data_IF_673512405301
#
_entry.id   IF_673512405301
#
_cell.length_a   1.000
_cell.length_b   1.000
_cell.length_c   1.000
_cell.angle_alpha   90.00
_cell.angle_beta   90.00
_cell.angle_gamma   90.00
#
_symmetry.space_group_name_H-M   'P 1'
#
loop_
_entity.id
_entity.type
_entity.pdbx_description
1 polymer ?
#
# COMPACT_ATOMS: atom_id res chain seq x y z
N UNK A 1 3.88 10.83 8.31
CA UNK A 1 3.36 9.81 6.56
C UNK A 1 1.85 10.32 6.16
N UNK A 2 1.00 10.44 7.39
CA UNK A 2 -0.37 10.38 7.05
C UNK A 2 -0.71 12.00 6.67
N UNK A 3 -0.31 13.00 6.37
CA UNK A 3 -0.87 13.78 6.33
C UNK A 3 -0.30 14.06 4.98
N UNK A 4 0.00 13.24 3.98
CA UNK A 4 0.79 13.13 2.90
C UNK A 4 0.05 12.41 1.80
N UNK A 5 -0.80 11.22 1.91
CA UNK A 5 -2.00 10.79 1.52
C UNK A 5 -2.67 11.57 0.32
N UNK A 6 -3.10 12.39 0.85
CA UNK A 6 -4.19 13.63 -0.33
C UNK A 6 -3.36 14.31 -1.26
N UNK A 7 -1.81 14.02 -0.84
CA UNK A 7 -0.97 14.90 -2.31
C UNK A 7 -0.27 13.84 -2.33
N UNK A 8 -0.86 12.31 -2.64
CA UNK A 8 -0.01 11.50 -3.16
C UNK A 8 -0.14 10.96 -5.02
N UNK A 9 -1.60 11.81 -5.20
CA UNK A 9 -1.87 11.70 -6.55
C UNK A 9 -1.11 12.95 -7.13
N UNK A 10 -1.12 14.17 -6.60
CA UNK A 10 -0.20 15.37 -7.18
C UNK A 10 1.08 14.35 -7.23
N UNK A 11 2.19 13.77 -6.31
CA UNK A 11 3.63 13.49 -6.20
C UNK A 11 3.30 12.66 -7.59
N UNK A 12 2.53 11.74 -7.82
CA UNK A 12 2.49 10.77 -8.83
C UNK A 12 2.64 11.06 -10.12
N UNK A 13 1.56 12.40 -10.50
CA UNK A 13 1.61 13.28 -11.74
C UNK A 13 2.62 14.10 -12.08
N UNK A 14 3.53 14.71 -10.88
CA UNK A 14 4.57 15.62 -11.00
C UNK A 14 5.98 14.38 -11.26
N UNK A 15 5.89 13.14 -10.79
CA UNK A 15 7.20 12.40 -10.92
C UNK A 15 6.30 11.27 -12.30
N UNK A 16 5.89 11.65 -12.94
CA UNK A 16 5.29 10.75 -14.07
C UNK A 16 5.69 11.80 -14.89
N UNK A 17 5.42 13.30 -15.22
CA UNK A 17 5.77 14.39 -16.05
C UNK A 17 7.38 15.15 -16.20
N UNK A 18 7.93 14.65 -15.32
CA UNK A 18 9.58 14.39 -14.72
C UNK A 18 10.06 13.25 -15.55
N UNK A 19 9.39 12.50 -15.08
CA UNK A 19 10.16 11.16 -16.37
C UNK A 19 9.88 11.57 -17.35
N UNK A 20 8.62 11.85 -18.17
CA UNK A 20 8.24 12.12 -19.39
C UNK A 20 8.89 13.09 -20.24
N UNK A 21 9.21 14.13 -19.46
CA UNK A 21 10.08 15.47 -20.28
C UNK A 21 11.23 14.76 -20.45
N UNK A 22 11.77 14.23 -19.29
CA UNK A 22 13.53 13.67 -19.16
C UNK A 22 13.85 12.53 -20.21
N UNK A 23 12.68 11.73 -20.69
CA UNK A 23 12.54 11.09 -21.78
C UNK A 23 12.90 11.34 -23.26
N UNK A 24 12.01 12.70 -23.04
CA UNK A 24 12.00 13.24 -24.71
C UNK A 24 13.24 14.47 -24.70
N UNK A 25 13.74 14.77 -23.59
CA UNK A 25 14.49 16.19 -23.58
C UNK A 25 16.08 15.35 -23.50
N UNK A 26 16.35 14.07 -23.39
CA UNK A 26 17.53 13.49 -22.85
C UNK A 26 18.00 12.19 -23.73
N UNK A 27 16.94 12.26 -24.74
CA UNK A 27 16.88 10.33 -25.18
C UNK A 27 17.35 8.96 -23.68
N UNK A 28 17.00 9.42 -22.85
CA UNK A 28 17.19 8.63 -21.54
C UNK A 28 16.87 6.91 -22.15
N UNK A 29 17.59 6.10 -22.34
CA UNK A 29 16.96 4.66 -22.23
C UNK A 29 16.25 4.00 -21.45
N UNK A 30 14.87 4.01 -21.90
CA UNK A 30 13.68 3.09 -21.13
C UNK A 30 14.27 2.23 -20.17
N UNK A 31 15.14 1.86 -20.40
CA UNK A 31 16.01 0.49 -19.37
C UNK A 31 16.72 0.96 -18.09
N UNK A 32 17.35 1.90 -18.57
CA UNK A 32 18.03 2.74 -17.23
C UNK A 32 16.91 3.11 -16.12
N UNK A 33 15.89 3.89 -16.46
CA UNK A 33 14.95 3.89 -15.53
C UNK A 33 14.17 2.98 -15.15
N UNK A 34 13.79 1.75 -15.88
CA UNK A 34 12.94 0.86 -15.44
C UNK A 34 13.85 -0.41 -14.43
N UNK A 35 15.18 -0.02 -14.92
CA UNK A 35 16.46 -0.97 -13.69
C UNK A 35 16.60 -0.13 -12.63
N UNK A 36 16.78 1.13 -12.47
CA UNK A 36 16.87 1.89 -10.92
C UNK A 36 15.63 2.01 -10.38
N UNK A 37 14.18 1.78 -11.28
CA UNK A 37 13.44 1.70 -10.26
C UNK A 37 12.89 0.47 -10.00
N UNK A 38 13.65 -0.62 -10.50
CA UNK A 38 13.77 -2.06 -9.82
C UNK A 38 14.31 -2.15 -8.48
N UNK A 39 15.46 -1.75 -8.70
CA UNK A 39 16.59 -1.38 -7.33
C UNK A 39 15.63 -0.83 -6.65
N UNK A 40 15.30 0.75 -6.37
CA UNK A 40 14.94 1.43 -5.52
C UNK A 40 13.36 0.24 -5.00
N UNK A 41 12.34 -0.04 -5.79
CA UNK A 41 11.23 -0.89 -5.09
C UNK A 41 11.98 -2.18 -4.57
N UNK A 42 12.90 -2.76 -4.51
CA UNK A 42 13.59 -3.93 -4.03
C UNK A 42 13.59 -3.05 -2.71
N UNK A 43 14.45 -1.77 -2.70
CA UNK A 43 14.62 -1.44 -1.47
C UNK A 43 13.47 -0.93 -0.42
N UNK A 44 12.63 -0.09 -1.06
CA UNK A 44 11.51 0.21 -0.61
C UNK A 44 10.22 -1.06 -0.25
N UNK A 45 10.27 -1.95 -0.76
CA UNK A 45 9.22 -2.75 -0.66
C UNK A 45 7.80 -2.76 -1.73
N UNK A 46 6.63 -2.74 -0.83
CA UNK A 46 5.43 -2.58 -1.33
C UNK A 46 4.75 -1.05 -1.76
N UNK A 47 6.03 -0.76 -0.29
CA UNK A 47 5.36 0.80 0.31
C UNK A 47 5.69 1.71 -1.30
N UNK A 48 6.77 1.25 -2.62
CA UNK A 48 7.05 1.82 -3.61
C UNK A 48 6.06 1.41 -5.06
N UNK A 49 5.49 0.35 -4.99
CA UNK A 49 4.22 -0.08 -5.87
C UNK A 49 3.02 1.41 -5.62
N UNK A 50 2.72 1.71 -4.66
CA UNK A 50 1.67 2.55 -4.47
C UNK A 50 2.06 4.25 -4.41
N UNK A 51 3.35 4.68 -4.52
CA UNK A 51 3.69 5.63 -4.66
C UNK A 51 3.82 6.19 -6.00
N UNK A 52 5.20 4.87 -7.02
CA UNK A 52 5.38 5.07 -7.95
C UNK A 52 4.84 4.16 -9.19
N UNK A 53 4.02 3.29 -8.89
CA UNK A 53 3.06 2.50 -9.93
C UNK A 53 2.03 3.12 -10.52
N UNK A 54 1.94 3.73 -11.53
CA UNK A 54 1.13 4.30 -12.03
C UNK A 54 -0.79 3.20 -12.16
N UNK A 55 -0.05 1.89 -11.83
CA UNK A 55 -1.30 0.93 -11.69
C UNK A 55 -2.34 1.58 -10.14
N UNK A 56 -1.72 1.85 -9.11
CA UNK A 56 -2.48 2.13 -8.31
C UNK A 56 -3.57 3.37 -8.09
N UNK A 57 -2.84 4.45 -9.07
CA UNK A 57 -3.79 5.45 -9.19
C UNK A 57 -5.06 5.09 -10.30
N UNK A 58 -4.97 4.05 -10.97
CA UNK A 58 -6.19 3.68 -11.85
C UNK A 58 -7.30 2.87 -11.40
N UNK A 59 -6.28 1.61 -10.03
CA UNK A 59 -7.43 1.09 -9.66
C UNK A 59 -8.18 1.97 -8.60
N UNK A 60 -7.70 2.74 -7.88
CA UNK A 60 -8.69 3.93 -7.10
C UNK A 60 -9.65 4.61 -7.86
N UNK A 61 -8.82 5.08 -9.39
CA UNK A 61 -10.43 6.08 -9.95
C UNK A 61 -11.00 4.67 -10.83
N UNK A 62 -10.86 3.55 -10.73
CA UNK A 62 -11.73 2.43 -11.41
C UNK A 62 -13.17 2.31 -9.85
N UNK A 63 -12.02 2.10 -8.81
CA UNK A 63 -13.16 1.24 -7.63
C UNK A 63 -13.76 2.75 -7.21
N UNK A 64 -13.59 3.81 -7.27
CA UNK A 64 -14.31 4.83 -6.92
C UNK A 64 -15.61 4.83 -7.69
N UNK A 65 -16.30 4.35 -8.13
CA UNK A 65 -17.91 4.16 -9.05
C UNK A 65 -18.38 3.44 -8.89
N UNK A 66 -17.55 2.31 -7.85
CA UNK A 66 -18.09 0.90 -7.75
C UNK A 66 -18.65 1.02 -6.58
N UNK A 67 -19.61 -0.17 -5.96
CA UNK A 67 -20.18 -0.72 -4.41
C UNK A 67 -18.55 -0.60 -3.76
N UNK A 68 -18.85 -0.93 -2.51
CA UNK A 68 -17.85 -0.95 -1.34
C UNK A 68 -17.43 -2.22 -1.52
N UNK A 69 -18.20 -3.29 -1.99
CA UNK A 69 -17.89 -4.77 -1.85
C UNK A 69 -17.04 -5.46 -2.89
N UNK A 70 -17.72 -4.23 -4.50
CA UNK A 70 -17.09 -5.19 -5.41
C UNK A 70 -15.45 -4.48 -5.89
N UNK A 71 -15.43 -2.96 -4.92
CA UNK A 71 -14.23 -3.06 -4.99
C UNK A 71 -12.94 -3.26 -3.85
N UNK A 72 -13.89 -3.93 -3.14
CA UNK A 72 -12.79 -4.78 -2.34
C UNK A 72 -12.81 -6.35 -3.04
N UNK A 73 -13.57 -6.69 -3.54
CA UNK A 73 -13.33 -7.71 -4.05
C UNK A 73 -12.35 -7.84 -5.30
N UNK A 74 -12.22 -6.73 -6.33
CA UNK A 74 -11.38 -6.37 -7.27
C UNK A 74 -10.07 -5.92 -6.52
N UNK A 75 -9.82 -5.25 -5.59
CA UNK A 75 -8.40 -5.39 -4.75
C UNK A 75 -7.80 -6.61 -4.60
N UNK A 76 -8.88 -7.79 -3.41
CA UNK A 76 -8.25 -8.64 -3.28
C UNK A 76 -7.77 -9.48 -4.36
N UNK A 77 -8.34 -9.89 -5.24
CA UNK A 77 -8.12 -10.58 -6.53
C UNK A 77 -6.91 -9.97 -7.18
N UNK A 78 -6.70 -8.74 -7.28
CA UNK A 78 -5.84 -7.88 -7.88
C UNK A 78 -4.67 -8.36 -6.98
N UNK A 79 -4.69 -7.90 -5.97
CA UNK A 79 -3.11 -8.21 -5.26
C UNK A 79 -2.88 -9.85 -4.97
N UNK A 80 -4.04 -10.61 -5.05
CA UNK A 80 -3.89 -11.90 -4.73
C UNK A 80 -3.37 -12.79 -6.13
N UNK A 81 -3.61 -12.38 -7.47
CA UNK A 81 -3.18 -13.30 -8.33
C UNK A 81 -2.83 -12.03 -9.55
N UNK A 82 -3.41 -11.42 -9.44
CA UNK A 82 -3.23 -9.92 -10.66
C UNK A 82 -1.50 -9.28 -10.72
N UNK A 83 -1.14 -9.42 -9.79
CA UNK A 83 0.45 -8.80 -10.20
C UNK A 83 1.51 -9.41 -9.63
N UNK A 84 1.91 -9.72 -10.74
CA UNK A 84 3.52 -10.46 -10.33
C UNK A 84 4.32 -10.11 -9.85
N UNK A 85 4.34 -8.61 -9.90
CA UNK A 85 5.40 -7.56 -8.90
C UNK A 85 5.10 -7.78 -7.28
N UNK A 86 4.04 -7.80 -7.20
CA UNK A 86 3.33 -8.16 -5.58
C UNK A 86 3.77 -9.81 -5.53
N UNK A 87 3.98 -10.70 -6.45
CA UNK A 87 4.43 -12.17 -6.53
C UNK A 87 5.85 -11.67 -6.58
N UNK A 88 6.93 -11.31 -6.78
CA UNK A 88 8.14 -10.84 -6.27
C UNK A 88 8.18 -10.10 -5.23
N UNK A 89 7.47 -9.30 -4.92
CA UNK A 89 7.89 -8.50 -3.79
C UNK A 89 7.60 -9.18 -2.27
N UNK A 90 6.46 -9.97 -2.65
CA UNK A 90 5.56 -10.62 -1.61
C UNK A 90 6.72 -11.62 -0.60
N UNK A 91 7.55 -12.30 -1.15
CA UNK A 91 9.00 -12.56 -0.93
C UNK A 91 9.63 -11.93 0.19
N UNK A 92 9.81 -10.86 -0.32
CA UNK A 92 10.70 -9.95 0.45
C UNK A 92 9.42 -8.85 1.45
N UNK A 93 8.10 -9.38 1.69
CA UNK A 93 7.16 -8.68 2.64
C UNK A 93 7.62 -8.59 4.36
N UNK A 94 8.69 -9.81 4.14
CA UNK A 94 8.62 -9.40 5.83
C UNK A 94 10.34 -8.93 5.80
N UNK A 95 10.67 -8.13 4.87
CA UNK A 95 12.16 -7.24 4.75
C UNK A 95 11.48 -6.09 4.54
N UNK A 96 10.44 -5.51 4.33
CA UNK A 96 9.35 -4.40 4.09
C UNK A 96 9.86 -3.15 5.28
N UNK A 97 10.79 -2.12 5.18
CA UNK A 97 11.34 -1.71 5.79
C UNK A 97 10.36 -0.67 6.40
N UNK A 98 8.66 -0.56 6.38
CA UNK A 98 7.57 0.25 6.94
C UNK A 98 6.21 -1.15 7.29
N UNK A 99 6.51 -1.21 8.22
CA UNK A 99 5.11 -1.85 9.27
C UNK A 99 4.15 -1.46 9.64
N UNK A 100 3.04 -1.77 9.54
CA UNK A 100 1.85 -0.88 10.31
C UNK A 100 1.73 -1.53 11.25
N UNK A 101 1.92 -1.02 12.87
CA UNK A 101 1.69 -1.68 13.95
C UNK A 101 0.62 -0.70 14.66
N UNK A 102 -0.52 -1.95 15.60
CA UNK A 102 -1.02 -0.77 15.64
C UNK A 102 -0.89 -1.15 17.99
N UNK A 103 -1.40 0.02 18.44
CA UNK A 103 -0.72 0.53 20.08
C UNK A 103 -2.49 -0.48 20.55
N UNK A 104 -2.32 -1.12 21.13
CA UNK A 104 -3.20 -1.87 22.19
C UNK A 104 -4.02 -0.79 23.10
N UNK A 105 -2.83 0.01 24.15
CA UNK A 105 -3.07 0.61 25.22
C UNK A 105 -4.29 2.02 24.69
N UNK A 106 -4.09 2.46 22.95
CA UNK A 106 -4.95 3.99 22.49
C UNK A 106 -6.19 2.90 21.75
N UNK A 107 -6.25 1.53 21.56
CA UNK A 107 -6.63 0.99 20.94
C UNK A 107 -8.28 1.05 21.56
N UNK A 108 -9.80 1.51 20.36
CA UNK A 108 -11.00 1.33 21.57
C UNK A 108 -11.76 0.33 21.27
N UNK A 109 -10.99 -0.75 20.34
CA UNK A 109 -11.80 -1.77 19.97
C UNK A 109 -12.80 -1.27 18.64
N UNK A 110 -13.11 0.04 18.16
CA UNK A 110 -13.87 0.42 17.42
C UNK A 110 -14.43 -0.23 15.89
N UNK A 111 -13.84 -1.29 15.46
CA UNK A 111 -13.47 -1.73 14.03
C UNK A 111 -13.93 -1.11 12.71
N UNK A 112 -13.47 -0.03 12.83
CA UNK A 112 -13.20 0.95 11.49
C UNK A 112 -12.61 0.75 10.40
N UNK A 113 -11.17 0.53 11.26
CA UNK A 113 -10.00 -0.43 9.99
C UNK A 113 -10.51 -1.53 9.55
N UNK A 114 -11.07 -2.23 10.32
CA UNK A 114 -11.09 -4.23 9.85
C UNK A 114 -12.86 -3.71 8.77
N UNK A 115 -13.57 -2.46 8.81
CA UNK A 115 -14.24 -2.41 8.03
C UNK A 115 -13.86 -1.69 6.37
N UNK A 116 -13.37 -0.74 7.13
CA UNK A 116 -12.36 -0.67 6.07
C UNK A 116 -11.49 -1.20 4.70
N UNK A 117 -10.51 -2.40 5.74
CA UNK A 117 -9.51 -3.07 5.06
C UNK A 117 -10.41 -4.30 3.99
N UNK A 118 -10.02 -4.14 2.75
CA UNK A 118 -10.21 -4.83 2.14
C UNK A 118 -10.24 -6.89 2.16
N UNK A 119 -8.62 -6.66 2.93
CA UNK A 119 -8.69 -7.99 3.50
C UNK A 119 -9.46 -8.54 4.33
N UNK A 120 -9.61 -8.07 5.46
CA UNK A 120 -10.65 -8.32 6.20
C UNK A 120 -11.86 -8.71 6.11
N UNK A 121 -12.12 -7.75 5.03
CA UNK A 121 -14.03 -7.86 4.35
C UNK A 121 -14.11 -9.30 3.61
N UNK A 122 -12.88 -9.95 2.84
CA UNK A 122 -12.67 -10.77 2.14
C UNK A 122 -12.51 -12.32 2.53
N UNK A 123 -11.94 -11.99 3.78
CA UNK A 123 -11.06 -13.13 4.76
C UNK A 123 -11.04 -12.55 6.23
N UNK A 124 -12.15 -13.26 6.63
CA UNK A 124 -12.30 -13.43 8.16
C UNK A 124 -10.85 -13.57 8.88
N UNK A 125 -10.40 -14.41 8.92
CA UNK A 125 -8.77 -14.53 9.90
C UNK A 125 -8.36 -13.64 10.18
N UNK A 126 -7.93 -12.52 9.34
CA UNK A 126 -7.35 -11.28 9.50
C UNK A 126 -8.42 -10.59 10.47
N UNK A 127 -7.99 -9.46 11.71
CA UNK A 127 -8.45 -8.89 11.97
C UNK A 127 -7.06 -7.61 12.94
N UNK A 128 -7.38 -6.27 12.81
CA UNK A 128 -6.32 -5.08 13.22
C UNK A 128 -6.75 -5.26 15.18
N UNK A 129 -7.83 -5.68 15.49
CA UNK A 129 -8.02 -5.38 17.10
C UNK A 129 -7.96 -6.84 17.41
N UNK A 130 -8.57 -7.61 16.88
CA UNK A 130 -8.80 -9.21 18.03
C UNK A 130 -7.29 -9.90 18.05
N UNK A 131 -7.41 -10.26 19.39
CA UNK A 131 -6.26 -10.81 19.78
C UNK A 131 -6.04 -12.58 19.25
N UNK A 132 -7.00 -12.56 18.51
CA UNK A 132 -7.00 -14.09 17.91
C UNK A 132 -6.55 -14.67 16.64
N UNK A 133 -6.67 -12.90 15.86
CA UNK A 133 -6.62 -13.39 14.22
C UNK A 133 -5.05 -12.49 13.71
N UNK A 134 -5.10 -12.93 12.64
CA UNK A 134 -3.61 -12.23 12.32
C UNK A 134 -3.91 -11.09 12.15
N UNK A 135 -2.46 -10.29 12.01
CA UNK A 135 -2.40 -8.90 11.17
C UNK A 135 -2.85 -8.96 9.94
N UNK A 136 -3.87 -7.63 9.58
CA UNK A 136 -4.11 -7.83 7.80
C UNK A 136 -2.86 -7.39 6.87
N UNK A 137 -1.66 -6.17 8.15
CA UNK A 137 -0.42 -5.76 7.13
C UNK A 137 0.51 -6.99 6.85
N UNK A 138 0.37 -8.19 7.10
CA UNK A 138 1.51 -9.79 7.13
C UNK A 138 1.07 -10.56 6.22
N UNK A 139 -0.39 -10.07 5.48
CA UNK A 139 -0.61 -11.15 4.26
C UNK A 139 -0.08 -10.54 3.26
N UNK A 140 -0.01 -11.40 2.31
CA UNK A 140 0.70 -11.50 0.89
C UNK A 140 0.11 -10.54 0.30
N UNK A 141 -0.92 -10.36 -0.09
CA UNK A 141 -2.25 -9.63 -0.98
C UNK A 141 -2.54 -8.00 0.22
N UNK A 142 -1.51 -7.94 1.35
CA UNK A 142 -1.34 -6.73 1.70
C UNK A 142 -0.98 -5.65 0.92
N UNK A 143 -1.78 -4.72 0.11
CA UNK A 143 -1.31 -3.40 -0.48
C UNK A 143 -0.39 -2.68 0.21
N UNK A 144 -0.27 -2.29 1.35
CA UNK A 144 -0.02 -1.17 2.34
C UNK A 144 -0.48 0.35 1.80
N UNK A 145 -1.92 -0.13 1.20
CA UNK A 145 -3.00 1.03 0.97
C UNK A 145 -2.89 2.23 1.89
N UNK A 146 -2.92 2.51 3.09
CA UNK A 146 -3.03 2.36 4.36
C UNK A 146 -4.51 3.31 4.99
N UNK A 147 -5.24 3.14 4.38
CA UNK A 147 -6.89 3.32 4.96
C UNK A 147 -7.20 2.96 5.81
N UNK A 148 -6.50 1.94 6.57
CA UNK A 148 -6.82 1.58 8.44
C UNK A 148 -6.27 2.73 9.01
N UNK A 149 -5.30 3.42 8.20
CA UNK A 149 -4.64 4.41 9.34
C UNK A 149 -5.45 5.74 9.44
N UNK A 150 -5.84 5.91 8.18
CA UNK A 150 -6.76 7.39 7.65
C UNK A 150 -8.29 7.02 8.55
N UNK A 151 -8.89 6.04 8.55
CA UNK A 151 -10.09 6.17 9.56
C UNK A 151 -9.61 5.98 10.94
N UNK A 152 -8.98 5.16 11.64
CA UNK A 152 -8.34 5.45 12.73
C UNK A 152 -9.32 6.60 13.56
N UNK A 153 -9.48 6.98 14.28
CA UNK A 153 -10.01 7.99 15.20
C UNK A 153 -9.07 8.58 16.47
N UNK A 154 -8.49 7.27 16.80
CA UNK A 154 -7.53 7.23 18.67
C UNK A 154 -5.98 7.13 17.63
N UNK A 155 -5.75 7.16 16.19
CA UNK A 155 -4.29 7.26 15.80
C UNK A 155 -3.48 6.26 16.24
N UNK A 156 -4.41 4.70 16.63
CA UNK A 156 -3.86 3.74 16.99
C UNK A 156 -2.54 3.11 16.23
N UNK A 157 -2.94 3.23 15.34
CA UNK A 157 -2.57 2.11 14.22
C UNK A 157 -1.75 3.29 12.63
N UNK A 158 -0.72 2.76 13.06
CA UNK A 158 0.86 3.80 12.62
C UNK A 158 1.72 2.84 11.81
N UNK A 159 2.44 3.82 11.11
CA UNK A 159 3.93 3.17 10.37
C UNK A 159 4.44 3.43 10.66
N UNK A 160 5.69 2.87 11.55
CA UNK A 160 6.45 2.73 12.08
C UNK A 160 7.53 2.02 10.99
N UNK A 161 9.00 2.82 10.63
CA UNK A 161 10.11 2.08 9.60
C UNK A 161 11.02 1.25 10.93
N UNK A 162 11.21 0.23 10.13
CA UNK A 162 12.28 -1.17 10.60
C UNK A 162 13.78 -0.35 11.44
N UNK A 163 13.65 0.46 11.11
CA UNK A 163 15.15 1.22 11.09
C UNK A 163 15.22 2.00 12.44
N UNK A 164 14.30 2.23 12.73
CA UNK A 164 13.77 3.07 14.31
C UNK A 164 13.35 2.43 15.04
N UNK A 165 14.30 0.70 15.72
CA UNK A 165 13.94 0.57 17.26
C UNK A 165 15.45 0.17 18.09
N UNK A 166 15.93 1.18 18.14
CA UNK A 166 16.20 0.81 19.33
C UNK A 166 16.01 2.59 20.39
#
# INVERSE_FOLDING_TARGET
MSKLIPYRQWIQLFFGFITVTAIFTFNISLWLIFGLASVLGVIMGKTFCKWMCPMGFIMERMTKGMSADQSAQHMYNYYKVGCPISWAQGFFNKYSLFKIQTAKNSCTSCGLCDKTCYITKMDKNYSFYKAQKSTPSEAFNCSKCLKCVEVCPTNSIEIKSSFGSH
#
